data_IF_993045877835
#
_entry.id   IF_993045877835
#
_cell.length_a   1.000
_cell.length_b   1.000
_cell.length_c   1.000
_cell.angle_alpha   90.00
_cell.angle_beta   90.00
_cell.angle_gamma   90.00
#
_symmetry.space_group_name_H-M   'P 1'
#
loop_
_entity.id
_entity.type
_entity.pdbx_description
1 polymer ?
#
# COMPACT_ATOMS: atom_id res chain seq x y z
N UNK A 1 22.87 7.39 5.81
CA UNK A 1 22.45 7.65 4.27
C UNK A 1 20.99 7.86 4.22
N UNK A 2 19.98 8.33 4.68
CA UNK A 2 18.38 8.10 4.25
C UNK A 2 18.30 8.30 2.94
N UNK A 3 17.96 6.90 2.24
CA UNK A 3 17.19 6.78 1.12
C UNK A 3 15.78 7.16 1.20
N UNK A 4 15.98 8.57 0.54
CA UNK A 4 14.58 8.81 0.21
C UNK A 4 13.58 8.01 -0.57
N UNK A 5 12.65 7.24 0.10
CA UNK A 5 11.93 6.79 -1.82
C UNK A 5 11.36 7.43 -1.79
N UNK A 6 11.44 7.62 -3.47
CA UNK A 6 10.51 7.99 -4.49
C UNK A 6 9.88 7.35 -5.15
N UNK A 7 8.48 6.65 -4.87
CA UNK A 7 7.75 6.12 -5.77
C UNK A 7 7.33 7.50 -6.63
N UNK A 8 7.17 6.48 -7.65
CA UNK A 8 7.09 7.66 -8.87
C UNK A 8 5.33 7.68 -9.20
N UNK A 9 4.74 7.80 -10.32
CA UNK A 9 3.00 7.61 -10.73
C UNK A 9 3.35 6.21 -10.92
N UNK A 10 4.22 5.98 -11.87
CA UNK A 10 4.03 4.47 -12.15
C UNK A 10 4.09 3.33 -11.05
N UNK A 11 5.46 3.67 -10.75
CA UNK A 11 5.44 2.68 -9.34
C UNK A 11 3.72 2.59 -8.63
N UNK A 12 3.28 3.91 -8.25
CA UNK A 12 1.91 4.13 -7.85
C UNK A 12 0.67 3.31 -8.40
N UNK A 13 1.03 3.49 -9.70
CA UNK A 13 0.08 2.93 -10.65
C UNK A 13 0.24 1.06 -10.86
N UNK A 14 1.27 1.00 -10.39
CA UNK A 14 1.58 -0.93 -10.26
C UNK A 14 1.39 -1.28 -8.88
N UNK A 15 1.42 -0.36 -7.84
CA UNK A 15 0.59 -0.81 -6.68
C UNK A 15 -0.76 -0.74 -6.16
N UNK A 16 -0.96 -0.01 -6.97
CA UNK A 16 -2.53 -0.17 -7.27
C UNK A 16 -3.15 -1.44 -8.23
N UNK A 17 -2.40 -1.77 -9.18
CA UNK A 17 -3.04 -2.81 -9.68
C UNK A 17 -2.85 -4.15 -8.83
N UNK A 18 -1.59 -4.30 -7.92
CA UNK A 18 -1.20 -5.41 -6.99
C UNK A 18 -2.63 -5.15 -5.65
N UNK A 19 -2.77 -3.91 -5.16
CA UNK A 19 -4.41 -3.99 -4.45
C UNK A 19 -5.63 -4.39 -5.06
N UNK A 20 -5.43 -4.25 -5.99
CA UNK A 20 -6.62 -4.43 -6.93
C UNK A 20 -6.88 -6.35 -6.97
N UNK A 21 -5.67 -6.77 -6.88
CA UNK A 21 -5.71 -8.41 -7.28
C UNK A 21 -5.76 -9.22 -5.93
N UNK A 22 -5.09 -8.44 -5.01
CA UNK A 22 -5.09 -8.92 -3.92
C UNK A 22 -6.22 -8.47 -2.74
N UNK A 23 -6.75 -7.50 -3.00
CA UNK A 23 -7.99 -7.10 -2.14
C UNK A 23 -9.72 -7.93 -3.08
N UNK A 24 -10.35 -7.92 -1.84
CA UNK A 24 -11.94 -7.95 -1.98
C UNK A 24 -12.76 -6.80 -2.26
N UNK A 25 -14.25 -6.89 -3.20
CA UNK A 25 -14.75 -6.04 -3.26
C UNK A 25 -15.92 -6.28 -2.48
N UNK A 26 -16.01 -4.97 -1.67
CA UNK A 26 -17.18 -5.04 -0.84
C UNK A 26 -18.06 -3.94 -0.82
N UNK A 27 -19.27 -3.80 -1.76
CA UNK A 27 -20.19 -3.18 -2.12
C UNK A 27 -18.72 -1.77 -3.32
N UNK A 28 -18.95 -0.70 -2.82
CA UNK A 28 -18.14 0.24 -3.31
C UNK A 28 -16.56 0.56 -3.32
N UNK A 29 -16.13 -0.34 -2.40
CA UNK A 29 -15.22 -0.52 -1.65
C UNK A 29 -14.27 -1.48 -1.72
N UNK A 30 -12.83 -1.39 -2.12
CA UNK A 30 -11.84 -2.14 -2.24
C UNK A 30 -11.31 -2.15 -0.63
N UNK A 31 -11.44 -3.51 -0.18
CA UNK A 31 -10.53 -4.04 1.36
C UNK A 31 -9.81 -5.18 1.01
N UNK A 32 -8.60 -4.76 2.25
CA UNK A 32 -7.36 -5.50 2.04
C UNK A 32 -7.30 -6.00 3.42
N UNK A 33 -7.42 -7.43 3.78
CA UNK A 33 -6.80 -7.82 4.80
C UNK A 33 -5.30 -7.77 4.92
N UNK A 34 -4.66 -8.30 6.48
CA UNK A 34 -3.17 -8.21 6.40
C UNK A 34 -2.91 -9.41 5.22
N UNK A 35 -3.40 -10.59 5.65
CA UNK A 35 -2.65 -11.63 4.61
C UNK A 35 -2.22 -10.75 3.14
N UNK A 36 -3.61 -10.35 2.52
CA UNK A 36 -3.41 -9.35 1.23
C UNK A 36 -2.50 -8.23 1.13
N UNK A 37 -2.33 -7.31 2.16
CA UNK A 37 -1.41 -6.48 2.42
C UNK A 37 0.12 -7.14 2.28
N UNK A 38 0.18 -8.16 2.93
CA UNK A 38 1.45 -9.06 2.96
C UNK A 38 2.15 -9.82 1.40
N UNK A 39 1.17 -10.00 0.93
CA UNK A 39 1.45 -10.51 -0.81
C UNK A 39 1.68 -8.89 -1.63
N UNK A 40 0.47 -8.21 -1.54
CA UNK A 40 1.16 -6.84 -2.26
C UNK A 40 2.58 -6.54 -1.82
N UNK A 41 2.83 -6.36 -0.08
CA UNK A 41 4.51 -6.03 0.32
C UNK A 41 5.54 -6.75 -0.30
N UNK A 42 5.15 -8.28 -0.84
CA UNK A 42 5.81 -9.04 -1.12
C UNK A 42 6.28 -9.10 -2.84
N UNK A 43 4.85 -8.77 -3.85
CA UNK A 43 5.56 -8.29 -4.77
C UNK A 43 5.64 -7.02 -5.48
N UNK A 44 5.73 -6.37 -4.52
CA UNK A 44 6.49 -4.80 -4.64
C UNK A 44 7.41 -4.64 -4.28
N UNK A 45 7.67 -5.43 -3.60
CA UNK A 45 9.43 -6.08 -2.98
C UNK A 45 10.31 -6.73 -4.66
N UNK A 46 9.47 -7.73 -5.17
CA UNK A 46 9.94 -8.04 -6.00
C UNK A 46 10.51 -7.21 -7.44
N UNK A 47 9.20 -6.21 -7.09
CA UNK A 47 8.93 -5.14 -8.84
C UNK A 47 10.53 -4.09 -8.66
N UNK A 48 10.29 -3.63 -7.14
CA UNK A 48 10.63 -2.74 -6.98
C UNK A 48 11.96 -2.22 -6.10
N UNK A 49 12.57 -4.13 -5.49
CA UNK A 49 13.37 -3.98 -4.52
C UNK A 49 13.10 -3.26 -2.94
N UNK A 50 14.39 -3.55 -2.12
CA UNK A 50 14.04 -3.15 -0.76
C UNK A 50 13.38 -1.65 -0.01
N UNK A 51 13.22 -0.82 -1.42
CA UNK A 51 12.98 0.55 -1.41
C UNK A 51 11.29 0.69 -0.57
N UNK A 52 10.96 0.03 -1.13
CA UNK A 52 9.10 -0.20 -0.91
C UNK A 52 9.32 -0.56 0.51
N UNK A 53 9.65 -0.92 1.08
CA UNK A 53 10.03 -1.55 2.35
C UNK A 53 9.34 -1.01 3.33
N UNK A 54 9.36 0.59 3.52
CA UNK A 54 8.94 1.53 4.60
C UNK A 54 6.93 2.31 3.86
N UNK A 55 6.74 1.52 3.39
CA UNK A 55 5.50 1.25 2.61
C UNK A 55 4.80 0.48 3.22
N UNK A 56 5.18 -0.95 3.67
CA UNK A 56 4.48 -1.71 3.90
C UNK A 56 4.88 -2.24 5.27
N UNK A 57 4.94 -1.61 6.06
CA UNK A 57 5.30 -1.72 7.62
C UNK A 57 3.97 -2.46 8.08
N UNK A 58 4.17 -3.77 9.41
CA UNK A 58 2.80 -3.98 10.07
C UNK A 58 2.14 -3.38 11.04
N UNK A 59 3.30 -2.36 11.05
CA UNK A 59 2.60 -0.91 12.11
C UNK A 59 2.19 0.11 11.06
N UNK A 60 2.34 0.59 9.95
CA UNK A 60 1.39 0.92 9.07
C UNK A 60 0.43 0.64 8.67
N UNK A 61 0.20 -0.49 8.48
CA UNK A 61 -1.44 -1.67 8.66
C UNK A 61 -2.29 -1.31 9.64
N UNK A 62 -1.63 -1.12 10.98
CA UNK A 62 -2.81 -1.62 11.88
C UNK A 62 -2.64 0.23 12.44
N UNK A 63 -2.64 1.07 11.74
CA UNK A 63 -2.53 2.58 11.87
C UNK A 63 -4.40 3.10 11.21
N UNK A 64 -4.19 1.97 9.83
CA UNK A 64 -5.47 2.03 9.42
C UNK A 64 -6.75 1.72 10.29
N UNK A 65 -7.79 2.10 10.10
CA UNK A 65 -9.29 1.84 11.18
C UNK A 65 -9.56 0.16 10.05
N UNK A 66 -9.42 -0.49 10.93
CA UNK A 66 -9.92 -2.12 10.44
C UNK A 66 -12.18 -1.90 10.25
N UNK A 67 -12.12 -2.97 9.74
CA UNK A 67 -13.34 -3.42 10.19
C UNK A 67 -13.63 -4.77 11.13
N UNK A 68 -14.42 -5.33 11.66
CA UNK A 68 -14.99 -6.52 12.72
C UNK A 68 -13.96 -7.53 11.43
N UNK A 69 -13.58 -7.81 10.42
CA UNK A 69 -12.75 -8.45 10.13
C UNK A 69 -11.78 -8.35 9.94
N UNK A 70 -10.63 -7.34 10.33
CA UNK A 70 -9.55 -6.98 10.07
C UNK A 70 -9.38 -6.45 8.78
N UNK A 71 -10.16 -5.70 8.34
CA UNK A 71 -10.18 -5.32 6.60
C UNK A 71 -9.51 -4.27 6.88
N UNK A 72 -8.80 -3.30 5.79
CA UNK A 72 -8.82 -2.01 6.08
C UNK A 72 -9.28 -1.37 4.52
N UNK A 73 -9.28 -0.18 4.31
CA UNK A 73 -9.55 0.29 2.81
C UNK A 73 -8.52 0.30 1.95
N UNK A 74 -7.83 -0.06 1.20
CA UNK A 74 -7.12 -0.48 0.06
C UNK A 74 -7.04 1.15 -0.66
N UNK A 75 -8.33 1.97 -0.69
CA UNK A 75 -8.34 3.01 -1.39
C UNK A 75 -7.56 4.05 -0.73
N UNK A 76 -8.05 4.13 0.80
CA UNK A 76 -7.04 4.67 2.04
C UNK A 76 -5.78 4.45 1.99
N UNK A 77 -5.38 3.43 1.67
CA UNK A 77 -4.41 2.47 2.21
C UNK A 77 -3.58 3.63 0.32
N UNK A 78 -4.04 3.19 -0.62
CA UNK A 78 -3.09 3.77 -1.92
C UNK A 78 -3.01 5.63 -1.52
N UNK A 79 -4.44 6.20 -1.35
CA UNK A 79 -4.39 7.35 -1.09
C UNK A 79 -3.07 7.95 -0.20
N UNK A 80 -2.84 7.18 0.74
CA UNK A 80 -1.75 7.36 1.83
C UNK A 80 -0.38 7.29 1.06
N UNK A 81 -0.32 6.35 0.27
CA UNK A 81 0.85 6.15 -0.47
C UNK A 81 1.00 7.44 -1.63
N UNK A 82 0.48 7.56 -2.26
CA UNK A 82 0.93 9.00 -3.04
C UNK A 82 0.89 10.47 -2.16
N UNK A 83 -0.31 10.64 -1.35
CA UNK A 83 0.36 11.60 -0.66
C UNK A 83 1.97 11.90 -0.15
N UNK A 84 2.10 10.19 0.26
CA UNK A 84 3.91 10.38 1.32
C UNK A 84 4.81 10.99 -0.40
N UNK A 85 4.81 10.13 -1.19
CA UNK A 85 5.01 10.22 -2.47
C UNK A 85 5.48 12.30 -2.78
N UNK A 86 4.36 12.48 -3.04
CA UNK A 86 4.05 13.87 -3.71
C UNK A 86 4.19 14.97 -2.27
N UNK A 87 4.27 14.54 -1.14
CA UNK A 87 4.70 15.32 -0.12
C UNK A 87 6.46 15.83 0.16
N UNK A 88 7.07 14.26 -0.39
CA UNK A 88 8.41 14.35 -0.80
C UNK A 88 9.51 15.13 -1.63
N UNK A 89 8.40 15.91 -2.61
CA UNK A 89 8.72 16.48 -3.35
C UNK A 89 8.43 18.42 -3.25
N UNK A 90 8.16 18.59 -2.02
CA UNK A 90 8.27 19.96 -1.43
C UNK A 90 9.58 20.05 -0.70
#
# INVERSE_FOLDING_TARGET
VKQEMILDDQSLHDIWQLLEEFSKQDGDQLKINYDGFSQVANKAREMFGGMVDPCFKPSLFARFAQDSDGYISATLFAAHLSMRAHMQTL
#
